data_IF_168646880251
#
_entry.id   IF_168646880251
#
_cell.length_a   1.000
_cell.length_b   1.000
_cell.length_c   1.000
_cell.angle_alpha   90.00
_cell.angle_beta   90.00
_cell.angle_gamma   90.00
#
_symmetry.space_group_name_H-M   'P 1'
#
loop_
_entity.id
_entity.type
_entity.pdbx_description
1 polymer ?
#
# COMPACT_ATOMS: atom_id res chain seq x y z
N UNK A 1 -73.95 -51.32 -16.41
CA UNK A 1 -73.36 -52.31 -17.07
C UNK A 1 -71.88 -52.09 -17.42
N UNK A 2 -71.72 -53.15 -16.93
CA UNK A 2 -70.09 -53.40 -17.69
C UNK A 2 -70.71 -54.35 -18.71
N UNK A 3 -68.95 -55.12 -19.34
CA UNK A 3 -68.43 -56.29 -19.18
C UNK A 3 -67.24 -55.81 -18.90
N UNK A 4 -66.37 -56.19 -17.89
CA UNK A 4 -65.75 -57.69 -17.69
C UNK A 4 -64.59 -57.69 -19.01
N UNK A 5 -63.56 -57.75 -18.96
CA UNK A 5 -62.47 -58.44 -17.75
C UNK A 5 -62.07 -60.22 -18.31
N UNK A 6 -60.45 -60.35 -18.42
CA UNK A 6 -60.07 -61.51 -17.95
C UNK A 6 -58.64 -61.50 -18.63
N UNK A 7 -57.39 -61.33 -18.20
CA UNK A 7 -56.62 -62.23 -16.67
C UNK A 7 -54.57 -61.88 -17.18
N UNK A 8 -54.41 -61.69 -16.26
CA UNK A 8 -54.04 -62.44 -15.27
C UNK A 8 -52.92 -61.69 -14.00
N UNK A 9 -53.33 -62.12 -13.02
CA UNK A 9 -52.06 -61.25 -11.47
C UNK A 9 -51.28 -62.18 -11.60
N UNK A 10 -49.63 -61.67 -10.89
CA UNK A 10 -49.14 -62.16 -9.88
C UNK A 10 -48.15 -60.94 -9.27
N UNK A 11 -48.56 -60.41 -8.13
CA UNK A 11 -47.49 -59.29 -7.34
C UNK A 11 -46.24 -59.82 -7.18
N UNK A 12 -44.93 -59.47 -6.44
CA UNK A 12 -43.87 -59.55 -5.56
C UNK A 12 -43.35 -58.09 -5.06
N UNK A 13 -43.27 -58.17 -3.64
CA UNK A 13 -42.63 -56.98 -2.79
C UNK A 13 -41.19 -57.53 -3.09
N UNK A 14 -40.01 -56.73 -3.11
CA UNK A 14 -39.15 -57.06 -2.90
C UNK A 14 -38.23 -56.28 -1.40
N UNK A 15 -37.69 -57.03 -0.56
CA UNK A 15 -37.12 -56.82 0.29
C UNK A 15 -35.57 -57.21 0.69
N UNK A 16 -34.49 -56.83 0.18
CA UNK A 16 -32.82 -56.48 0.42
C UNK A 16 -32.76 -58.20 0.57
N UNK A 17 -31.68 -58.21 -0.81
CA UNK A 17 -29.77 -58.32 0.42
C UNK A 17 -28.59 -57.89 -0.28
N UNK A 18 -27.54 -57.81 0.31
CA UNK A 18 -26.26 -57.45 -0.02
C UNK A 18 -25.56 -57.95 -1.19
N UNK A 19 -25.02 -56.93 -2.03
CA UNK A 19 -23.75 -57.34 -2.66
C UNK A 19 -22.79 -56.19 -2.29
N UNK A 20 -21.34 -56.34 -1.77
CA UNK A 20 -20.20 -55.89 -1.64
C UNK A 20 -19.74 -55.28 -2.31
N UNK A 21 -19.73 -53.83 -2.42
CA UNK A 21 -18.21 -53.23 -3.47
C UNK A 21 -17.42 -52.74 -2.55
N UNK A 22 -16.14 -53.31 -3.09
CA UNK A 22 -14.83 -52.89 -2.26
C UNK A 22 -14.58 -51.74 -2.57
N UNK A 23 -14.19 -50.91 -1.33
CA UNK A 23 -13.82 -49.19 -1.01
C UNK A 23 -11.96 -49.48 -1.49
N UNK A 24 -12.48 -49.14 -3.22
CA UNK A 24 -10.83 -48.67 -3.47
C UNK A 24 -10.83 -47.23 -3.50
N UNK A 25 -10.27 -46.78 -2.47
CA UNK A 25 -9.52 -45.54 -2.40
C UNK A 25 -8.91 -45.62 -3.60
N UNK A 26 -9.58 -44.74 -4.17
CA UNK A 26 -8.95 -44.04 -5.07
C UNK A 26 -8.02 -42.59 -4.23
N UNK A 27 -6.81 -42.84 -4.26
CA UNK A 27 -6.54 -41.64 -4.28
C UNK A 27 -5.80 -41.01 -5.67
N UNK A 28 -6.88 -39.91 -5.76
CA UNK A 28 -6.88 -39.10 -6.68
C UNK A 28 -6.35 -37.74 -6.03
N UNK A 29 -4.70 -37.96 -6.42
CA UNK A 29 -3.26 -37.40 -6.45
C UNK A 29 -4.07 -36.40 -7.46
N UNK A 30 -4.43 -34.78 -7.04
CA UNK A 30 -4.58 -33.57 -7.63
C UNK A 30 -3.14 -33.78 -8.19
N UNK A 31 -3.26 -33.69 -9.37
CA UNK A 31 -1.76 -33.44 -9.70
C UNK A 31 -1.83 -32.44 -9.99
N UNK A 32 -0.92 -31.32 -9.20
CA UNK A 32 -0.36 -30.04 -9.39
C UNK A 32 -0.40 -30.21 -11.14
N UNK A 33 -1.22 -28.98 -11.81
CA UNK A 33 -0.90 -28.58 -13.68
C UNK A 33 0.55 -28.35 -13.56
N UNK A 34 1.28 -28.95 -14.07
CA UNK A 34 2.63 -28.70 -14.75
C UNK A 34 2.39 -26.90 -14.77
N UNK A 35 3.15 -26.32 -14.02
CA UNK A 35 3.24 -24.64 -13.94
C UNK A 35 3.75 -24.19 -15.88
N UNK A 36 3.17 -23.59 -16.54
CA UNK A 36 3.87 -23.15 -17.83
C UNK A 36 4.98 -23.18 -17.80
N UNK A 37 5.96 -23.79 -19.29
CA UNK A 37 7.14 -24.01 -18.73
C UNK A 37 7.66 -22.53 -18.60
N UNK A 38 8.41 -22.07 -17.79
CA UNK A 38 9.52 -20.95 -17.00
C UNK A 38 10.61 -20.11 -18.60
N UNK A 39 9.82 -19.24 -19.34
CA UNK A 39 10.65 -19.02 -20.36
C UNK A 39 11.76 -18.25 -20.06
N UNK A 40 13.33 -18.90 -19.85
CA UNK A 40 14.35 -18.41 -19.06
C UNK A 40 15.17 -17.45 -19.95
N UNK A 41 15.15 -17.07 -21.29
CA UNK A 41 15.49 -16.55 -21.88
C UNK A 41 14.37 -14.89 -21.96
N UNK A 42 13.36 -15.12 -21.83
CA UNK A 42 12.19 -14.08 -20.71
C UNK A 42 13.10 -13.40 -19.50
N UNK A 43 13.25 -14.40 -18.43
CA UNK A 43 13.56 -13.97 -17.44
C UNK A 43 15.17 -13.26 -17.17
N UNK A 44 16.04 -14.15 -18.29
CA UNK A 44 17.25 -13.83 -18.19
C UNK A 44 17.69 -13.63 -19.24
N UNK A 45 17.29 -12.60 -19.92
CA UNK A 45 18.06 -12.11 -21.34
C UNK A 45 19.72 -12.54 -21.55
N UNK A 46 20.09 -12.69 -22.92
CA UNK A 46 21.10 -12.59 -22.94
C UNK A 46 22.78 -11.59 -22.63
N UNK A 47 23.23 -11.63 -22.28
CA UNK A 47 24.11 -10.33 -21.55
C UNK A 47 24.45 -9.66 -22.24
N UNK A 48 24.38 -8.60 -22.20
CA UNK A 48 24.66 -7.43 -23.12
C UNK A 48 23.73 -7.39 -24.44
N UNK A 49 22.35 -8.10 -24.89
CA UNK A 49 21.12 -8.03 -25.40
C UNK A 49 20.50 -6.91 -24.88
N UNK A 50 19.67 -6.34 -25.99
CA UNK A 50 19.02 -4.97 -26.34
C UNK A 50 18.10 -5.45 -24.58
N UNK A 51 17.46 -6.44 -25.07
CA UNK A 51 16.17 -6.58 -23.74
C UNK A 51 17.06 -7.14 -22.44
N UNK A 52 18.10 -7.40 -22.04
CA UNK A 52 18.89 -7.15 -20.87
C UNK A 52 19.28 -5.81 -20.56
N UNK A 53 19.85 -5.18 -21.22
CA UNK A 53 19.97 -3.71 -21.12
C UNK A 53 18.68 -2.93 -20.99
N UNK A 54 17.77 -3.02 -21.42
CA UNK A 54 16.29 -2.14 -21.13
C UNK A 54 15.96 -2.92 -19.28
N UNK A 55 15.90 -3.90 -19.14
CA UNK A 55 15.23 -4.77 -17.89
C UNK A 55 16.68 -4.00 -16.87
N UNK A 56 17.72 -3.98 -17.15
CA UNK A 56 18.62 -3.16 -16.25
C UNK A 56 18.45 -1.82 -16.43
N UNK A 57 18.17 -1.24 -17.17
CA UNK A 57 17.78 0.33 -17.26
C UNK A 57 16.31 0.87 -16.45
N UNK A 58 15.39 -0.24 -16.44
CA UNK A 58 14.45 0.22 -16.09
C UNK A 58 14.50 -0.37 -14.29
N UNK A 59 15.29 -1.16 -14.34
CA UNK A 59 15.16 -1.48 -12.90
C UNK A 59 15.88 -0.60 -12.10
N UNK A 60 17.21 0.43 -12.90
CA UNK A 60 17.62 1.57 -11.91
C UNK A 60 17.41 2.26 -11.85
N UNK A 61 15.83 2.96 -12.83
CA UNK A 61 14.92 3.81 -12.72
C UNK A 61 13.92 3.91 -11.48
N UNK A 62 13.40 2.27 -12.04
CA UNK A 62 12.48 2.19 -10.60
C UNK A 62 12.96 2.56 -9.10
N UNK A 63 14.51 1.63 -8.88
CA UNK A 63 15.50 1.75 -7.74
C UNK A 63 15.23 3.49 -7.21
N UNK A 64 15.82 4.03 -8.62
CA UNK A 64 15.77 5.50 -7.97
C UNK A 64 14.41 6.23 -7.92
N UNK A 65 13.29 5.89 -8.53
CA UNK A 65 11.94 6.46 -7.90
C UNK A 65 11.74 5.56 -6.73
N UNK A 66 11.64 4.65 -6.21
CA UNK A 66 11.84 4.50 -4.57
C UNK A 66 12.56 5.21 -4.29
N UNK A 67 13.62 5.37 -4.71
CA UNK A 67 14.78 6.38 -3.04
C UNK A 67 13.80 7.77 -2.90
N UNK A 68 13.48 7.64 -4.42
CA UNK A 68 12.75 9.53 -4.49
C UNK A 68 11.47 9.46 -3.24
N UNK A 69 11.27 8.37 -2.82
CA UNK A 69 10.25 8.41 -2.43
C UNK A 69 10.41 8.31 -0.63
N UNK A 70 11.51 7.81 -0.31
CA UNK A 70 12.28 7.64 1.06
C UNK A 70 12.94 8.96 1.42
N UNK A 71 13.44 9.09 0.33
CA UNK A 71 14.37 10.85 0.70
C UNK A 71 13.49 11.63 0.52
N UNK A 72 12.33 12.04 0.13
CA UNK A 72 11.51 12.94 0.39
C UNK A 72 11.05 12.97 1.92
N UNK A 73 10.61 11.51 2.69
CA UNK A 73 10.51 11.00 3.89
C UNK A 73 11.10 11.75 4.78
N UNK A 74 12.35 10.93 4.70
CA UNK A 74 13.66 11.39 5.25
C UNK A 74 14.30 13.23 5.25
N UNK A 75 13.84 14.16 4.18
CA UNK A 75 14.12 15.43 4.14
C UNK A 75 12.72 15.86 5.21
N UNK A 76 11.92 15.71 4.97
CA UNK A 76 10.63 16.35 5.44
C UNK A 76 10.59 15.85 7.22
N UNK A 77 11.31 14.62 7.83
CA UNK A 77 11.51 14.08 9.34
C UNK A 77 12.32 14.62 9.53
N UNK A 78 13.64 15.14 8.82
CA UNK A 78 15.03 15.90 9.35
C UNK A 78 14.73 17.07 9.73
N UNK A 79 13.69 17.77 8.71
CA UNK A 79 13.40 19.13 8.43
C UNK A 79 12.62 19.25 10.22
N UNK A 80 11.38 19.02 10.44
CA UNK A 80 10.91 18.76 11.64
C UNK A 80 11.24 18.33 13.20
N UNK A 81 12.51 17.28 12.66
CA UNK A 81 13.26 16.95 13.89
C UNK A 81 14.52 18.07 14.24
N UNK A 82 14.68 19.04 13.40
CA UNK A 82 15.52 19.68 13.59
C UNK A 82 14.70 20.94 13.75
N UNK A 83 13.52 21.00 13.92
CA UNK A 83 12.67 22.15 14.27
C UNK A 83 12.56 22.02 15.63
N UNK A 84 12.28 20.88 16.21
CA UNK A 84 11.97 20.14 17.61
C UNK A 84 13.46 20.22 18.75
N UNK A 85 14.57 20.71 17.75
CA UNK A 85 16.00 20.61 18.44
C UNK A 85 16.42 19.20 18.33
N UNK A 86 16.09 18.26 18.40
CA UNK A 86 16.91 16.80 18.27
C UNK A 86 18.25 16.79 18.33
N UNK A 87 19.06 16.79 18.95
CA UNK A 87 20.67 16.42 18.82
C UNK A 87 21.37 15.61 17.41
N UNK A 88 21.77 16.65 17.05
CA UNK A 88 22.57 16.05 15.26
C UNK A 88 21.52 16.85 14.12
N UNK A 89 20.33 16.52 14.86
CA UNK A 89 19.62 16.86 13.35
C UNK A 89 19.46 18.39 12.68
N UNK A 90 19.31 19.21 13.17
CA UNK A 90 19.87 20.39 12.75
C UNK A 90 20.68 20.39 11.80
N UNK A 91 22.22 20.48 12.19
CA UNK A 91 23.69 20.33 11.63
C UNK A 91 23.19 19.28 9.86
N UNK A 92 22.34 18.14 10.27
CA UNK A 92 22.44 17.60 9.15
C UNK A 92 21.13 18.00 8.25
N UNK A 93 20.55 18.85 9.08
CA UNK A 93 19.61 19.20 8.13
C UNK A 93 19.95 20.32 7.42
N UNK A 94 20.95 21.29 7.71
CA UNK A 94 21.23 22.38 6.98
C UNK A 94 22.24 21.80 5.93
N UNK A 95 22.72 20.88 6.42
CA UNK A 95 23.72 19.83 5.47
C UNK A 95 23.05 19.66 4.22
N UNK A 96 22.18 19.14 4.07
CA UNK A 96 21.03 18.40 3.19
C UNK A 96 20.35 19.40 2.77
N UNK A 97 19.61 20.93 2.95
CA UNK A 97 19.35 21.80 2.36
C UNK A 97 20.67 22.62 1.52
N UNK A 98 21.82 22.94 1.76
CA UNK A 98 22.55 23.35 1.36
C UNK A 98 22.99 22.76 0.21
N UNK A 99 23.03 21.40 0.16
CA UNK A 99 23.05 20.43 -0.87
C UNK A 99 22.03 20.74 -2.45
N UNK A 100 20.57 20.44 -1.64
CA UNK A 100 19.71 21.04 -2.36
C UNK A 100 19.59 22.20 -3.21
N UNK A 101 20.03 23.54 -2.48
CA UNK A 101 20.26 24.86 -3.27
C UNK A 101 21.51 25.27 -3.96
N UNK A 102 22.67 24.54 -3.75
CA UNK A 102 23.69 24.60 -4.55
C UNK A 102 23.63 23.33 -5.66
N UNK A 103 22.45 22.43 -5.60
CA UNK A 103 22.31 21.77 -6.88
C UNK A 103 21.14 22.62 -7.88
N UNK A 104 20.21 23.31 -7.48
CA UNK A 104 19.72 23.65 -8.30
C UNK A 104 20.27 25.07 -8.88
N UNK A 105 20.93 26.09 -8.18
CA UNK A 105 21.79 26.90 -8.65
C UNK A 105 22.69 26.81 -9.89
N UNK A 106 23.34 25.67 -9.55
CA UNK A 106 24.24 25.09 -10.91
C UNK A 106 23.67 24.39 -12.02
N UNK A 107 22.51 23.81 -11.81
CA UNK A 107 21.26 23.43 -12.33
C UNK A 107 20.96 24.93 -13.61
N UNK A 108 20.29 25.73 -13.28
CA UNK A 108 19.44 27.01 -13.10
C UNK A 108 20.94 27.49 -14.35
N UNK A 109 21.99 27.64 -13.20
CA UNK A 109 22.84 28.35 -14.12
C UNK A 109 23.31 28.37 -15.73
N UNK A 110 23.53 26.62 -15.34
CA UNK A 110 23.81 26.28 -16.35
C UNK A 110 23.51 26.65 -17.33
N UNK A 111 21.79 26.55 -17.72
CA UNK A 111 20.74 26.25 -18.40
C UNK A 111 20.97 27.70 -18.88
N UNK A 112 20.74 28.89 -17.94
CA UNK A 112 20.85 30.18 -18.51
C UNK A 112 22.02 30.55 -19.32
N UNK A 113 22.78 29.89 -18.56
CA UNK A 113 24.54 30.10 -19.94
C UNK A 113 24.43 29.89 -21.08
N UNK A 114 23.84 28.46 -20.87
CA UNK A 114 23.69 27.56 -22.62
C UNK A 114 22.38 28.59 -23.20
N UNK A 115 21.63 29.26 -22.69
CA UNK A 115 20.47 30.02 -23.31
C UNK A 115 20.91 31.46 -24.08
N UNK A 116 22.26 31.82 -23.26
CA UNK A 116 22.66 32.84 -23.81
C UNK A 116 23.70 33.12 -24.84
N UNK A 117 23.88 31.71 -24.71
CA UNK A 117 24.99 31.23 -25.94
C UNK A 117 24.32 31.37 -27.21
N UNK A 118 23.08 30.25 -26.92
CA UNK A 118 22.23 30.41 -27.94
C UNK A 118 22.06 31.47 -28.63
N UNK A 119 21.32 32.57 -27.66
CA UNK A 119 20.79 33.95 -28.05
C UNK A 119 21.70 34.61 -28.92
N UNK A 120 23.43 34.29 -28.88
CA UNK A 120 24.30 35.35 -29.14
C UNK A 120 24.41 35.24 -30.96
N UNK A 121 24.52 33.28 -30.70
CA UNK A 121 24.66 32.71 -32.11
C UNK A 121 23.49 32.91 -33.35
N UNK A 122 22.47 32.54 -32.61
CA UNK A 122 21.57 32.90 -33.93
C UNK A 122 20.30 33.71 -34.02
N UNK A 123 20.77 34.85 -33.40
CA UNK A 123 19.93 35.84 -33.22
C UNK A 123 18.03 36.37 -33.05
N UNK A 124 17.82 34.89 -33.15
CA UNK A 124 16.37 34.61 -32.22
C UNK A 124 16.45 33.36 -31.65
N UNK A 125 15.06 33.51 -30.94
CA UNK A 125 15.17 32.39 -29.68
C UNK A 125 14.80 31.07 -30.63
N UNK A 126 15.27 29.98 -30.74
CA UNK A 126 15.15 28.73 -31.67
C UNK A 126 15.24 28.04 -29.95
N UNK A 127 14.48 26.99 -29.91
CA UNK A 127 14.61 25.73 -29.66
C UNK A 127 15.07 24.63 -29.54
N UNK A 128 16.48 25.15 -29.75
CA UNK A 128 17.49 23.95 -29.67
C UNK A 128 17.78 23.35 -28.83
N UNK A 129 18.32 21.89 -28.72
CA UNK A 129 18.44 21.23 -27.33
C UNK A 129 20.08 21.70 -27.08
N UNK A 130 20.60 22.03 -26.03
CA UNK A 130 21.61 21.52 -25.21
C UNK A 130 21.05 20.17 -25.14
N UNK A 131 21.87 18.80 -24.99
CA UNK A 131 21.68 17.43 -24.15
C UNK A 131 21.69 17.87 -22.55
N UNK A 132 21.30 18.59 -21.72
CA UNK A 132 21.17 18.90 -20.82
C UNK A 132 19.59 17.71 -19.89
N UNK A 133 19.91 17.36 -19.29
CA UNK A 133 18.97 16.31 -18.68
C UNK A 133 17.87 17.04 -17.85
N UNK A 134 18.31 18.30 -17.56
CA UNK A 134 17.82 19.61 -16.44
C UNK A 134 16.12 20.12 -17.66
N UNK A 135 16.75 20.45 -18.68
CA UNK A 135 16.22 20.96 -19.48
C UNK A 135 14.64 19.69 -19.76
N UNK A 136 15.48 18.81 -20.77
CA UNK A 136 14.54 17.45 -20.33
C UNK A 136 13.21 17.49 -19.61
N UNK A 137 13.87 17.38 -18.56
CA UNK A 137 13.05 17.20 -17.58
C UNK A 137 11.85 17.90 -17.18
N UNK A 138 12.43 19.69 -16.84
CA UNK A 138 11.66 20.76 -17.04
C UNK A 138 10.54 21.20 -17.71
N UNK A 139 10.96 20.40 -19.29
CA UNK A 139 9.55 20.57 -20.63
C UNK A 139 9.21 19.83 -20.27
N UNK A 140 9.03 18.23 -19.94
CA UNK A 140 8.58 17.36 -19.57
C UNK A 140 7.72 17.34 -18.57
N UNK A 141 7.99 17.87 -17.72
CA UNK A 141 7.39 17.56 -16.02
C UNK A 141 7.35 18.79 -15.51
N UNK A 142 7.71 19.75 -15.77
CA UNK A 142 7.88 20.90 -14.99
C UNK A 142 8.52 21.04 -13.56
N UNK A 143 8.49 22.75 -13.75
CA UNK A 143 9.76 23.07 -12.82
C UNK A 143 9.15 22.20 -11.28
N UNK A 144 7.46 22.60 -10.81
CA UNK A 144 7.29 21.87 -9.72
C UNK A 144 8.23 20.48 -9.25
N UNK A 145 7.78 19.22 -10.04
CA UNK A 145 8.32 18.13 -10.38
C UNK A 145 9.28 18.00 -10.34
N UNK A 146 10.68 19.06 -10.87
CA UNK A 146 11.78 19.51 -10.58
C UNK A 146 12.57 19.61 -9.58
N UNK A 147 11.47 20.56 -8.64
CA UNK A 147 11.83 20.99 -7.15
C UNK A 147 11.91 20.44 -6.28
N UNK A 148 10.39 19.56 -6.06
CA UNK A 148 10.00 18.17 -5.32
C UNK A 148 11.61 17.04 -5.49
N UNK A 149 11.82 16.80 -6.65
CA UNK A 149 12.84 15.92 -7.02
C UNK A 149 13.62 16.38 -6.75
N UNK A 150 14.72 17.42 -6.51
CA UNK A 150 15.72 18.01 -5.99
C UNK A 150 15.78 17.49 -4.83
N UNK A 151 15.27 17.89 -4.16
CA UNK A 151 15.29 17.81 -2.70
C UNK A 151 15.75 16.03 -2.27
N UNK A 152 15.57 15.30 -3.36
CA UNK A 152 16.11 13.81 -2.86
C UNK A 152 17.83 13.51 -3.74
N UNK A 153 18.64 13.18 -2.68
CA UNK A 153 19.76 12.36 -3.15
C UNK A 153 19.99 11.64 -4.68
N UNK A 154 19.01 10.68 -4.77
CA UNK A 154 18.76 9.60 -5.65
C UNK A 154 18.31 10.59 -7.31
N UNK A 155 17.68 11.66 -7.20
CA UNK A 155 17.67 12.04 -7.96
C UNK A 155 18.57 13.27 -8.46
N UNK A 156 19.14 13.48 -7.89
CA UNK A 156 20.30 14.20 -7.70
C UNK A 156 21.45 13.56 -7.95
N UNK A 157 21.60 12.30 -8.40
CA UNK A 157 22.48 11.39 -8.75
C UNK A 157 22.02 10.97 -10.19
N UNK A 158 20.83 10.26 -10.16
CA UNK A 158 20.33 10.19 -10.94
C UNK A 158 20.04 11.14 -12.27
N UNK A 159 20.45 11.79 -12.31
CA UNK A 159 20.23 13.52 -13.72
C UNK A 159 21.60 13.08 -13.98
N UNK A 160 22.87 12.93 -13.17
CA UNK A 160 24.17 13.41 -13.46
C UNK A 160 25.05 12.07 -14.14
N UNK A 161 24.60 10.90 -13.58
CA UNK A 161 25.26 9.57 -13.20
C UNK A 161 24.35 8.17 -13.82
N UNK A 162 23.29 8.33 -13.97
CA UNK A 162 22.16 7.24 -15.10
C UNK A 162 22.80 7.33 -16.29
N UNK A 163 23.04 6.06 -16.81
CA UNK A 163 23.01 6.12 -18.48
C UNK A 163 21.86 6.77 -19.05
N UNK A 164 21.64 7.05 -20.52
CA UNK A 164 20.61 7.69 -21.04
C UNK A 164 19.54 7.08 -21.24
N UNK A 165 19.74 6.09 -21.04
CA UNK A 165 18.69 5.08 -21.53
C UNK A 165 17.81 4.62 -19.86
N UNK A 166 18.91 4.22 -18.93
CA UNK A 166 18.29 4.76 -17.21
C UNK A 166 17.52 5.78 -16.99
N UNK A 167 18.25 7.12 -17.05
CA UNK A 167 17.59 8.17 -17.29
C UNK A 167 15.60 8.67 -18.54
N UNK A 168 15.93 7.81 -19.43
CA UNK A 168 14.46 8.18 -20.29
C UNK A 168 13.96 7.16 -19.41
N UNK A 169 14.21 5.97 -18.92
CA UNK A 169 13.32 5.13 -18.02
C UNK A 169 12.70 5.88 -16.82
N UNK A 170 14.07 6.32 -16.14
CA UNK A 170 13.08 7.50 -14.48
C UNK A 170 12.21 8.50 -15.13
N UNK A 171 12.34 9.07 -16.26
CA UNK A 171 11.50 10.26 -16.52
C UNK A 171 9.81 9.58 -17.04
N UNK A 172 10.03 8.62 -17.78
CA UNK A 172 9.11 7.62 -17.60
C UNK A 172 8.13 7.59 -16.32
N UNK A 173 9.06 6.97 -15.43
CA UNK A 173 8.01 6.05 -14.11
C UNK A 173 8.05 7.26 -13.39
N UNK A 174 8.66 8.61 -13.15
CA UNK A 174 8.20 9.84 -12.96
C UNK A 174 7.06 10.13 -13.12
N UNK A 175 6.87 10.12 -14.63
CA UNK A 175 5.61 10.82 -15.15
C UNK A 175 4.41 9.83 -15.15
N UNK A 176 4.95 8.71 -15.07
CA UNK A 176 3.54 7.66 -14.60
C UNK A 176 3.38 7.48 -13.21
N UNK A 177 4.01 8.01 -12.16
CA UNK A 177 3.46 8.14 -10.84
C UNK A 177 4.10 9.60 -10.51
N UNK A 178 3.69 10.45 -11.21
CA UNK A 178 3.34 12.10 -11.48
C UNK A 178 2.44 12.65 -9.84
N UNK A 179 1.29 12.55 -10.30
CA UNK A 179 0.42 13.03 -9.09
C UNK A 179 0.76 11.93 -7.62
N UNK A 180 0.98 10.98 -7.71
CA UNK A 180 1.69 10.22 -6.72
C UNK A 180 2.96 10.87 -5.54
N UNK A 181 3.88 11.21 -6.35
CA UNK A 181 5.13 12.17 -5.65
C UNK A 181 4.39 13.59 -5.80
N UNK A 182 3.59 13.88 -6.10
CA UNK A 182 3.66 15.82 -5.79
C UNK A 182 2.34 15.32 -4.50
N UNK A 183 1.83 14.03 -4.67
CA UNK A 183 0.71 14.09 -3.20
C UNK A 183 1.62 13.51 -2.08
N UNK A 184 2.91 12.61 -1.99
CA UNK A 184 3.49 12.69 -1.41
C UNK A 184 4.10 13.49 -0.86
N UNK A 185 5.12 13.92 -1.64
CA UNK A 185 5.59 15.34 -1.18
C UNK A 185 4.71 16.28 -0.04
N UNK A 186 3.30 16.59 -0.73
CA UNK A 186 2.47 17.31 -0.06
C UNK A 186 2.45 17.20 1.25
N UNK A 187 2.16 15.63 1.64
CA UNK A 187 1.42 15.14 2.47
C UNK A 187 2.61 15.15 3.50
N UNK A 188 4.14 15.35 3.32
CA UNK A 188 4.92 16.21 4.24
C UNK A 188 5.47 16.80 4.38
N UNK A 189 4.39 18.09 3.91
CA UNK A 189 4.55 19.84 3.76
C UNK A 189 5.81 19.61 3.05
N UNK A 190 6.56 19.10 2.38
CA UNK A 190 7.78 19.49 1.48
C UNK A 190 8.00 20.94 0.92
N UNK A 191 8.55 21.49 1.71
CA UNK A 191 9.00 23.39 1.26
C UNK A 191 9.49 23.46 -0.31
N UNK A 192 9.00 22.92 -0.99
CA UNK A 192 9.71 22.78 -2.26
C UNK A 192 10.22 23.66 -3.65
N UNK A 193 9.04 24.81 -3.09
CA UNK A 193 9.26 26.08 -3.28
C UNK A 193 10.23 27.40 -2.98
N UNK A 194 11.10 26.61 -1.62
CA UNK A 194 12.03 27.53 -0.64
C UNK A 194 13.05 28.18 -1.89
N UNK A 195 13.26 26.51 -2.64
CA UNK A 195 14.44 26.62 -3.39
C UNK A 195 14.36 27.26 -4.65
N UNK A 196 12.92 27.51 -5.01
CA UNK A 196 12.91 28.66 -6.41
C UNK A 196 12.48 29.77 -6.14
N UNK A 197 11.65 30.32 -4.98
CA UNK A 197 11.43 31.48 -4.69
C UNK A 197 12.81 32.80 -4.83
N UNK A 198 13.99 32.28 -4.59
CA UNK A 198 14.71 32.99 -4.89
C UNK A 198 14.75 33.29 -6.34
N UNK A 199 15.03 32.80 -6.99
CA UNK A 199 14.60 33.10 -8.49
C UNK A 199 13.41 33.63 -9.42
N UNK A 200 12.70 34.06 -8.42
CA UNK A 200 10.85 34.25 -8.90
C UNK A 200 10.88 36.06 -9.55
N UNK A 201 11.84 36.56 -9.04
CA UNK A 201 11.94 37.68 -9.77
C UNK A 201 13.09 37.80 -11.59
N UNK A 202 13.75 36.55 -11.66
CA UNK A 202 14.60 36.45 -12.49
C UNK A 202 13.94 35.98 -13.48
N UNK A 203 14.07 36.26 -15.08
CA UNK A 203 13.40 36.17 -16.55
C UNK A 203 13.59 34.78 -16.85
N UNK A 204 13.38 33.00 -16.25
CA UNK A 204 13.58 32.16 -16.45
C UNK A 204 12.48 31.38 -17.54
N UNK A 205 12.91 31.20 -18.45
CA UNK A 205 12.13 30.72 -19.37
C UNK A 205 11.72 29.46 -19.01
N UNK A 206 9.92 29.26 -19.05
CA UNK A 206 9.36 28.21 -18.12
C UNK A 206 8.94 28.72 -16.61
N UNK A 207 9.79 29.08 -15.35
CA UNK A 207 9.44 29.52 -14.45
C UNK A 207 8.14 29.67 -14.12
N UNK A 208 7.35 29.18 -13.71
CA UNK A 208 5.35 29.65 -13.20
C UNK A 208 6.19 30.81 -11.98
N UNK A 209 5.02 31.51 -12.22
CA UNK A 209 4.67 32.50 -10.96
C UNK A 209 4.68 31.39 -9.44
N UNK A 210 5.30 31.73 -8.40
CA UNK A 210 5.30 31.21 -7.44
C UNK A 210 3.89 31.69 -6.79
N UNK A 211 3.39 32.64 -7.02
CA UNK A 211 2.28 33.26 -6.29
C UNK A 211 1.02 32.65 -6.14
N UNK A 212 0.45 32.29 -7.23
CA UNK A 212 -0.60 31.65 -7.84
C UNK A 212 -0.33 29.86 -6.79
N UNK A 213 0.83 29.40 -7.01
CA UNK A 213 1.24 28.45 -6.78
C UNK A 213 1.18 28.05 -5.29
N UNK A 214 1.24 29.25 -4.44
CA UNK A 214 1.29 29.35 -3.16
C UNK A 214 0.03 29.31 -2.73
N UNK A 215 -0.78 29.93 -3.38
CA UNK A 215 -2.36 30.38 -3.20
C UNK A 215 -3.03 28.94 -3.19
N UNK A 216 -2.86 28.33 -4.16
CA UNK A 216 -3.46 26.92 -5.03
C UNK A 216 -3.10 25.75 -3.57
N UNK A 217 -1.79 26.12 -2.78
CA UNK A 217 -1.19 24.89 -1.66
C UNK A 217 -1.73 25.05 -1.03
N UNK A 218 -2.18 26.37 0.02
CA UNK A 218 -2.89 26.86 1.00
C UNK A 218 -4.29 26.26 1.11
N UNK A 219 -4.74 26.13 -0.35
CA UNK A 219 -6.06 25.65 -0.23
C UNK A 219 -6.47 23.75 0.02
N UNK A 220 -5.12 23.78 -0.23
CA UNK A 220 -5.28 22.02 -0.44
C UNK A 220 -4.83 21.54 1.33
N UNK A 221 -5.95 21.37 1.78
CA UNK A 221 -5.72 20.51 3.31
C UNK A 221 -5.99 19.18 3.48
N UNK A 222 -4.86 18.10 3.99
CA UNK A 222 -4.61 17.13 4.02
C UNK A 222 -4.30 16.85 5.54
N UNK A 223 -5.22 16.03 6.16
CA UNK A 223 -4.65 16.02 7.50
C UNK A 223 -4.13 14.84 7.98
N UNK A 224 -4.22 13.85 6.41
CA UNK A 224 -3.66 12.73 6.69
C UNK A 224 -3.27 12.00 5.85
N UNK A 225 -1.91 11.34 5.17
CA UNK A 225 -2.44 10.66 3.72
C UNK A 225 -2.96 10.17 3.25
N UNK A 226 -4.09 9.00 4.38
CA UNK A 226 -4.83 8.34 3.70
C UNK A 226 -6.70 8.83 3.93
N UNK A 227 -6.25 9.82 4.24
CA UNK A 227 -7.62 11.01 3.53
C UNK A 227 -7.56 11.62 2.19
N UNK A 228 -6.36 10.87 1.31
CA UNK A 228 -6.70 11.57 -0.11
C UNK A 228 -6.73 10.10 -1.05
N UNK A 229 -7.53 9.36 -1.82
CA UNK A 229 -7.44 8.89 -2.43
C UNK A 229 -7.59 9.57 -4.13
N UNK A 230 -6.64 8.37 -4.58
CA UNK A 230 -6.29 9.08 -6.29
C UNK A 230 -7.24 8.32 -7.20
N UNK A 231 -8.19 9.03 -7.98
CA UNK A 231 -9.71 8.35 -8.55
C UNK A 231 -8.80 8.33 -9.70
N UNK A 232 -9.87 7.10 -10.84
CA UNK A 232 -9.36 6.72 -11.88
C UNK A 232 -9.25 7.65 -13.15
N UNK A 233 -9.79 8.84 -13.39
CA UNK A 233 -9.73 10.33 -13.57
C UNK A 233 -8.19 10.96 -13.53
N UNK A 234 -7.82 11.16 -12.33
CA UNK A 234 -6.54 11.37 -12.02
C UNK A 234 -6.96 12.62 -11.02
N UNK A 235 -8.37 12.53 -10.39
CA UNK A 235 -8.37 13.91 -9.41
C UNK A 235 -8.50 12.88 -8.10
N UNK A 236 -8.82 13.70 -7.21
CA UNK A 236 -8.44 13.48 -5.60
C UNK A 236 -9.84 13.83 -4.83
N UNK A 237 -9.76 12.61 -4.02
CA UNK A 237 -11.46 12.54 -3.50
C UNK A 237 -11.12 12.16 -1.62
N UNK A 238 -12.10 12.74 -1.01
CA UNK A 238 -11.92 12.06 0.47
C UNK A 238 -12.83 10.91 0.54
N UNK A 239 -12.12 9.93 1.43
CA UNK A 239 -12.93 8.60 1.89
C UNK A 239 -13.90 8.99 2.71
N UNK A 240 -15.30 8.76 2.10
CA UNK A 240 -16.59 9.20 3.18
C UNK A 240 -17.28 7.91 3.50
N UNK A 241 -17.99 7.68 5.05
CA UNK A 241 -18.93 6.97 5.01
C UNK A 241 -19.94 7.69 6.05
N UNK A 242 -21.45 7.49 5.58
CA UNK A 242 -22.59 8.08 6.08
C UNK A 242 -22.47 9.72 5.43
N UNK A 243 -21.96 9.81 5.11
CA UNK A 243 -21.84 11.55 4.63
C UNK A 243 -20.36 12.27 5.41
N UNK A 244 -19.56 11.55 6.21
CA UNK A 244 -18.43 11.66 7.14
C UNK A 244 -17.66 11.37 6.55
N UNK A 245 -16.31 12.25 6.58
CA UNK A 245 -14.65 11.51 6.56
C UNK A 245 -14.84 10.75 7.39
N UNK A 246 -14.10 9.54 6.93
CA UNK A 246 -13.21 8.32 7.83
C UNK A 246 -12.28 9.30 8.44
N UNK A 247 -12.20 8.24 9.60
CA UNK A 247 -11.22 9.15 10.65
C UNK A 247 -9.83 7.79 10.59
N UNK A 248 -8.43 8.30 10.50
CA UNK A 248 -7.11 7.70 10.80
C UNK A 248 -7.69 7.50 12.44
N UNK A 249 -7.10 6.05 12.96
CA UNK A 249 -6.87 6.10 13.87
C UNK A 249 -5.27 5.04 14.39
N UNK A 250 -4.55 5.06 15.63
CA UNK A 250 -3.18 4.71 15.84
C UNK A 250 -3.48 3.32 16.58
N UNK A 251 -5.01 3.29 17.25
CA UNK A 251 -5.20 2.10 18.03
C UNK A 251 -6.64 1.84 18.06
N UNK A 252 -6.72 0.69 18.04
CA UNK A 252 -8.79 0.17 17.79
C UNK A 252 -9.25 0.81 19.46
N UNK A 253 -10.58 1.24 19.18
CA UNK A 253 -11.30 2.37 19.97
C UNK A 253 -11.86 0.65 20.52
N UNK A 254 -12.37 1.23 22.14
CA UNK A 254 -13.11 0.26 22.94
C UNK A 254 -13.99 1.43 23.46
N UNK A 255 -15.31 1.24 23.34
CA UNK A 255 -16.26 1.73 24.17
C UNK A 255 -17.18 1.03 24.93
N UNK A 256 -16.97 0.83 26.23
CA UNK A 256 -17.85 0.27 27.20
C UNK A 256 -19.21 0.24 27.24
N UNK A 257 -19.92 1.60 26.86
CA UNK A 257 -21.12 1.66 26.57
C UNK A 257 -21.85 0.67 25.69
N UNK A 258 -20.60 0.17 25.14
CA UNK A 258 -21.58 -0.69 23.55
C UNK A 258 -21.31 -2.33 24.22
N UNK A 259 -20.51 -2.29 25.45
CA UNK A 259 -20.49 -3.99 25.79
C UNK A 259 -21.61 -4.10 27.50
N UNK A 260 -22.49 -3.33 27.10
CA UNK A 260 -23.23 -3.65 28.26
C UNK A 260 -22.70 -2.46 29.67
N UNK A 261 -22.25 -1.85 29.68
CA UNK A 261 -21.33 -1.45 30.51
C UNK A 261 -19.89 -2.18 31.04
N UNK A 262 -19.39 -3.57 30.34
CA UNK A 262 -17.65 -4.11 30.50
C UNK A 262 -17.15 -2.86 30.36
N UNK A 263 -15.99 -2.99 31.43
CA UNK A 263 -15.22 -2.18 31.42
C UNK A 263 -14.10 -2.46 31.34
N UNK A 264 -13.87 -3.94 30.53
CA UNK A 264 -12.72 -4.76 30.10
C UNK A 264 -12.58 -4.99 28.73
N UNK A 265 -12.02 -4.14 28.13
CA UNK A 265 -11.20 -4.37 26.47
C UNK A 265 -10.77 -6.15 26.25
N UNK A 266 -12.02 -6.70 25.34
CA UNK A 266 -11.75 -8.38 25.42
C UNK A 266 -10.10 -8.19 24.96
N UNK A 267 -9.70 -7.63 24.00
CA UNK A 267 -8.62 -8.34 23.66
C UNK A 267 -6.88 -7.70 24.85
N UNK A 268 -7.11 -7.54 25.54
CA UNK A 268 -5.98 -6.80 26.64
C UNK A 268 -5.81 -8.18 27.26
N UNK A 269 -4.60 -8.69 27.55
CA UNK A 269 -3.82 -9.59 28.11
C UNK A 269 -4.11 -9.26 29.83
N UNK A 270 -4.05 -8.14 30.29
CA UNK A 270 -4.55 -7.65 31.77
C UNK A 270 -5.95 -7.03 31.81
N UNK A 271 -6.51 -7.01 32.91
CA UNK A 271 -7.58 -6.41 33.42
C UNK A 271 -6.82 -5.08 33.68
N UNK A 272 -7.73 -3.58 34.19
CA UNK A 272 -7.00 -2.44 34.77
C UNK A 272 -6.59 -2.13 35.93
N UNK A 273 -6.68 -3.67 36.72
CA UNK A 273 -5.88 -3.61 37.98
C UNK A 273 -4.68 -4.59 38.01
N UNK A 274 -4.45 -4.95 37.07
CA UNK A 274 -3.24 -5.06 36.75
C UNK A 274 -3.14 -6.67 36.65
N UNK A 275 -4.49 -7.80 37.09
CA UNK A 275 -4.26 -8.65 37.44
C UNK A 275 -4.26 -9.30 35.74
N UNK A 276 -3.63 -10.74 35.17
CA UNK A 276 -3.52 -10.89 34.06
C UNK A 276 -4.91 -12.07 33.47
N UNK A 277 -5.66 -12.06 32.41
CA UNK A 277 -6.55 -12.44 31.81
C UNK A 277 -6.10 -13.76 31.53
N UNK A 278 -6.95 -14.42 31.05
CA UNK A 278 -6.66 -15.98 29.91
C UNK A 278 -6.11 -15.67 28.69
N UNK A 279 -6.63 -14.11 28.18
CA UNK A 279 -6.32 -13.99 26.47
C UNK A 279 -4.76 -13.64 26.20
N UNK A 280 -4.33 -14.49 24.69
CA UNK A 280 -3.36 -14.07 24.29
C UNK A 280 -2.28 -14.95 24.59
N UNK A 281 -1.32 -15.29 23.49
CA UNK A 281 -0.12 -16.10 24.10
C UNK A 281 0.79 -15.55 24.57
N UNK A 282 2.56 -16.00 24.32
CA UNK A 282 3.77 -15.19 24.20
C UNK A 282 3.54 -13.90 23.37
N UNK A 283 4.25 -12.86 23.46
CA UNK A 283 4.46 -11.86 22.87
C UNK A 283 5.21 -11.90 21.66
N UNK A 284 4.62 -11.88 19.78
CA UNK A 284 5.68 -12.40 19.13
C UNK A 284 7.18 -11.32 18.82
N UNK A 285 7.09 -10.46 19.61
CA UNK A 285 8.15 -9.45 19.35
C UNK A 285 9.55 -9.37 20.75
N UNK A 286 9.15 -10.12 21.88
CA UNK A 286 9.78 -9.98 22.80
C UNK A 286 9.75 -11.74 23.75
N UNK A 287 9.32 -11.84 22.59
CA UNK A 287 8.72 -13.60 23.61
C UNK A 287 8.09 -13.63 25.36
N UNK A 288 7.54 -12.60 25.62
CA UNK A 288 7.23 -12.75 27.12
C UNK A 288 5.95 -12.90 27.26
N UNK A 289 5.86 -14.74 28.22
CA UNK A 289 4.34 -14.64 28.43
C UNK A 289 3.20 -13.79 28.80
N UNK A 290 3.65 -12.85 29.71
CA UNK A 290 3.00 -12.03 30.16
C UNK A 290 3.03 -10.46 29.21
N UNK A 291 2.18 -9.55 29.78
CA UNK A 291 2.45 -8.13 29.59
C UNK A 291 3.42 -7.35 29.29
N UNK A 292 3.17 -7.10 27.94
CA UNK A 292 4.96 -6.53 28.06
C UNK A 292 4.61 -4.83 27.61
N UNK A 293 5.88 -3.91 27.10
CA UNK A 293 5.33 -2.67 26.72
C UNK A 293 5.53 -2.59 24.74
N UNK A 294 6.11 -3.84 24.31
CA UNK A 294 6.45 -3.55 23.09
C UNK A 294 4.86 -3.69 22.36
N UNK A 295 5.20 -2.23 21.29
CA UNK A 295 4.86 -1.95 19.55
C UNK A 295 4.97 -2.43 18.79
N UNK A 296 3.87 -2.49 17.65
CA UNK A 296 4.34 -2.91 16.58
C UNK A 296 4.49 -1.49 15.87
N UNK A 297 5.93 -1.26 15.44
CA UNK A 297 7.23 -0.13 14.74
C UNK A 297 7.14 -0.73 13.22
N UNK A 298 6.00 -0.23 12.17
CA UNK A 298 5.78 -0.50 11.29
C UNK A 298 5.89 0.71 10.48
N UNK A 299 6.54 1.32 9.36
CA UNK A 299 6.68 2.29 8.05
C UNK A 299 5.35 2.15 6.86
N UNK A 300 5.03 0.79 6.98
CA UNK A 300 4.15 0.75 5.85
C UNK A 300 3.18 1.39 5.07
N UNK A 301 2.44 1.99 6.50
CA UNK A 301 1.71 3.00 6.42
C UNK A 301 2.12 4.69 5.42
N UNK A 302 3.20 4.57 6.30
CA UNK A 302 4.42 5.84 5.06
C UNK A 302 4.25 5.23 3.72
N UNK A 303 4.43 4.69 3.52
CA UNK A 303 4.87 4.13 1.94
C UNK A 303 3.70 3.49 1.18
N UNK A 304 2.43 3.36 1.37
CA UNK A 304 1.30 3.12 0.53
C UNK A 304 0.41 4.34 0.34
N UNK A 305 -0.24 4.40 -0.75
CA UNK A 305 -1.19 5.52 -1.29
C UNK A 305 -2.55 4.79 -1.23
N UNK A 306 -3.85 5.22 -1.07
CA UNK A 306 -5.08 5.29 -1.60
C UNK A 306 -5.23 5.45 -3.16
N UNK A 307 -5.74 4.61 -4.51
CA UNK A 307 -5.87 4.66 -4.94
C UNK A 307 -7.72 3.93 -5.89
N UNK A 308 -8.19 4.05 -5.94
CA UNK A 308 -9.18 4.03 -7.18
C UNK A 308 -8.81 2.91 -8.01
N UNK A 309 -9.25 1.51 -8.19
CA UNK A 309 -9.23 0.37 -9.00
C UNK A 309 -10.48 -0.18 -9.65
N UNK A 310 -10.56 -0.28 -10.98
CA UNK A 310 -11.90 -0.08 -12.03
C UNK A 310 -12.24 -1.74 -11.42
N UNK A 311 -13.76 -1.64 -11.03
CA UNK A 311 -14.68 -2.53 -10.09
C UNK A 311 -14.68 -2.94 -8.93
N UNK A 312 -13.48 -2.40 -8.41
CA UNK A 312 -12.90 -3.19 -6.55
C UNK A 312 -13.26 -1.60 -5.66
N UNK A 313 -13.20 -0.35 -6.67
CA UNK A 313 -13.32 0.87 -5.82
C UNK A 313 -11.79 1.03 -5.27
N UNK A 314 -12.01 1.83 -4.16
CA UNK A 314 -10.98 2.41 -3.40
C UNK A 314 -9.85 1.08 -2.80
N UNK A 315 -8.83 1.02 -3.46
CA UNK A 315 -7.58 0.11 -3.00
C UNK A 315 -6.59 0.67 -2.47
N UNK A 316 -5.72 -0.26 -2.20
CA UNK A 316 -3.90 0.64 -1.55
C UNK A 316 -2.67 0.18 -2.67
N UNK A 317 -2.11 0.90 -2.81
CA UNK A 317 -1.15 0.78 -3.78
C UNK A 317 0.29 1.23 -3.25
N UNK A 318 1.14 0.20 -3.12
CA UNK A 318 2.16 0.07 -2.52
C UNK A 318 3.14 1.09 -3.28
N UNK A 319 4.00 1.72 -2.60
CA UNK A 319 4.81 2.85 -2.93
C UNK A 319 6.89 2.58 -2.50
N UNK A 320 7.11 1.38 -2.36
CA UNK A 320 7.91 0.64 -2.26
C UNK A 320 7.80 -1.13 -2.10
N UNK A 321 8.85 -1.67 -1.97
CA UNK A 321 9.23 -3.21 -2.46
C UNK A 321 8.94 -3.48 -0.79
N UNK A 322 7.83 -4.18 -0.37
CA UNK A 322 7.80 -5.52 0.90
C UNK A 322 8.17 -6.58 0.48
N UNK A 323 8.79 -7.16 1.63
CA UNK A 323 9.25 -8.47 1.27
C UNK A 323 8.20 -9.47 1.57
N UNK A 324 8.21 -10.68 1.33
CA UNK A 324 7.67 -11.91 2.03
C UNK A 324 7.94 -12.17 3.76
N UNK A 325 7.24 -12.02 4.35
CA UNK A 325 6.93 -12.04 5.88
C UNK A 325 7.38 -11.08 6.75
N UNK A 326 6.96 -9.97 5.69
CA UNK A 326 6.97 -8.23 6.40
C UNK A 326 5.31 -8.41 7.30
N UNK A 327 5.36 -7.68 8.64
CA UNK A 327 4.34 -7.30 8.98
C UNK A 327 3.67 -6.14 8.98
N UNK A 328 2.86 -5.69 7.67
CA UNK A 328 2.93 -4.13 7.17
C UNK A 328 1.98 -3.14 8.31
N UNK A 329 1.17 -4.00 8.67
CA UNK A 329 0.44 -2.90 9.50
C UNK A 329 -0.47 -3.74 10.76
N UNK A 330 -1.37 -3.12 11.43
CA UNK A 330 -2.64 -4.43 12.12
C UNK A 330 -3.87 -3.52 11.73
N UNK A 331 -4.89 -4.67 11.76
CA UNK A 331 -6.41 -4.57 11.33
C UNK A 331 -6.95 -3.57 12.31
N UNK A 332 -7.34 -2.48 12.52
CA UNK A 332 -7.99 -1.44 12.85
C UNK A 332 -9.54 -0.53 13.01
N UNK A 333 -9.95 -0.97 13.87
CA UNK A 333 -11.30 0.10 14.30
C UNK A 333 -12.03 -0.07 15.82
N UNK A 334 -13.37 0.22 15.34
CA UNK A 334 -14.03 -0.10 17.22
C UNK A 334 -14.13 -1.33 17.11
N UNK A 335 -13.78 -1.82 17.93
CA UNK A 335 -13.82 -3.20 19.03
C UNK A 335 -15.30 -3.16 19.34
N UNK A 336 -16.45 -3.87 18.54
CA UNK A 336 -18.05 -4.47 19.19
C UNK A 336 -18.24 -5.83 19.30
N UNK A 337 -18.82 -6.15 20.88
CA UNK A 337 -19.19 -7.59 21.26
C UNK A 337 -19.68 -8.49 19.72
N UNK A 338 -20.65 -7.84 19.03
CA UNK A 338 -21.05 -8.87 18.06
C UNK A 338 -20.98 -8.03 16.43
N UNK A 339 -20.96 -8.94 15.67
CA UNK A 339 -20.95 -8.58 14.01
C UNK A 339 -22.06 -7.92 13.61
N UNK A 340 -22.34 -6.26 13.22
CA UNK A 340 -22.96 -4.76 13.15
C UNK A 340 -23.33 -5.20 11.83
N UNK A 341 -22.31 -5.71 10.86
CA UNK A 341 -22.80 -5.42 9.60
C UNK A 341 -21.84 -7.28 9.04
N UNK A 342 -22.23 -7.06 7.83
CA UNK A 342 -21.53 -8.19 6.95
C UNK A 342 -20.35 -8.10 6.27
N UNK A 343 -20.42 -6.69 5.91
CA UNK A 343 -19.40 -6.44 4.54
C UNK A 343 -17.93 -4.88 5.55
N UNK A 344 -16.73 -5.99 5.14
CA UNK A 344 -15.58 -5.08 6.11
C UNK A 344 -15.23 -5.57 7.71
N UNK A 345 -16.65 -5.92 8.64
CA UNK A 345 -16.11 -6.00 9.82
C UNK A 345 -15.28 -7.63 9.70
N UNK A 346 -14.13 -7.60 10.87
CA UNK A 346 -13.40 -8.87 11.02
C UNK A 346 -13.37 -9.60 12.70
N UNK A 347 -13.95 -10.57 12.45
CA UNK A 347 -14.08 -11.28 13.97
C UNK A 347 -12.12 -11.29 14.55
N UNK A 348 -12.61 -10.83 15.44
CA UNK A 348 -11.17 -10.82 16.63
C UNK A 348 -10.81 -12.34 17.12
N UNK A 349 -10.14 -12.95 16.85
CA UNK A 349 -10.15 -14.44 17.77
C UNK A 349 -8.72 -13.75 18.50
N UNK A 350 -9.01 -15.14 19.35
CA UNK A 350 -7.78 -15.26 20.35
C UNK A 350 -6.52 -15.91 19.82
N UNK A 351 -5.41 -15.70 20.00
CA UNK A 351 -4.42 -16.55 19.35
C UNK A 351 -4.23 -17.65 20.12
N UNK A 352 -4.56 -18.18 21.42
CA UNK A 352 -4.70 -19.51 21.98
C UNK A 352 -5.82 -20.32 21.38
N UNK A 353 -5.60 -21.40 20.99
CA UNK A 353 -6.17 -22.55 20.46
C UNK A 353 -6.81 -22.83 21.72
N UNK A 354 -8.30 -23.53 22.13
CA UNK A 354 -8.57 -24.15 23.41
C UNK A 354 -8.41 -25.63 23.12
N UNK A 355 -7.16 -26.26 24.26
CA UNK A 355 -6.36 -27.52 23.68
C UNK A 355 -7.86 -28.59 23.66
N UNK A 356 -8.99 -28.42 24.52
CA UNK A 356 -9.87 -29.24 24.63
C UNK A 356 -11.21 -29.31 23.67
N UNK A 357 -11.38 -27.93 23.49
CA UNK A 357 -12.78 -28.07 22.45
C UNK A 357 -12.15 -27.83 20.58
N UNK A 358 -11.53 -27.74 20.26
CA UNK A 358 -10.91 -27.20 18.87
C UNK A 358 -11.33 -26.00 18.58
N UNK A 359 -12.19 -25.07 19.40
CA UNK A 359 -12.92 -23.85 19.24
C UNK A 359 -12.13 -23.09 19.43
N UNK A 360 -11.91 -22.08 18.47
CA UNK A 360 -11.09 -20.89 18.74
C UNK A 360 -11.85 -19.54 19.29
N UNK A 361 -11.35 -19.09 20.70
CA UNK A 361 -12.36 -17.82 21.54
C UNK A 361 -12.45 -16.71 20.76
N UNK A 362 -13.54 -16.15 20.30
CA UNK A 362 -13.75 -14.95 19.29
C UNK A 362 -14.08 -14.31 20.92
N UNK A 363 -12.93 -13.04 20.85
CA UNK A 363 -12.84 -11.99 21.62
C UNK A 363 -13.60 -10.71 21.13
N UNK A 364 -13.78 -10.46 19.98
CA UNK A 364 -14.70 -9.35 19.77
C UNK A 364 -14.76 -9.14 17.89
N UNK A 365 -15.04 -8.25 17.54
CA UNK A 365 -15.46 -7.73 16.31
C UNK A 365 -14.32 -6.56 15.74
N UNK A 366 -13.84 -6.08 14.96
CA UNK A 366 -13.37 -5.22 14.61
C UNK A 366 -13.84 -4.23 13.36
N UNK A 367 -15.01 -3.38 13.65
CA UNK A 367 -15.64 -2.47 12.49
C UNK A 367 -14.79 -1.37 11.95
N UNK A 368 -14.20 -1.13 11.03
CA UNK A 368 -12.99 -0.23 10.76
C UNK A 368 -13.71 0.91 9.85
N UNK A 369 -15.32 0.83 10.25
CA UNK A 369 -16.04 1.65 8.78
C UNK A 369 -15.86 3.10 9.13
N UNK A 370 -16.26 3.92 10.71
CA UNK A 370 -16.02 5.75 10.41
C UNK A 370 -14.39 5.23 11.03
N UNK A 371 -13.95 4.78 11.70
CA UNK A 371 -12.52 5.09 12.54
C UNK A 371 -11.72 3.87 12.08
N UNK A 372 -10.52 3.89 11.81
CA UNK A 372 -9.90 2.79 10.97
C UNK A 372 -8.65 3.25 10.40
N UNK A 373 -7.34 2.38 10.53
CA UNK A 373 -5.98 3.21 9.47
C UNK A 373 -6.00 2.70 8.15
N UNK A 374 -5.05 2.73 7.18
CA UNK A 374 -5.19 2.54 6.11
C UNK A 374 -5.37 0.93 5.74
N UNK A 375 -5.19 -0.11 6.23
CA UNK A 375 -5.40 -1.29 6.01
C UNK A 375 -7.10 -1.49 5.77
N UNK A 376 -7.54 -0.77 5.81
CA UNK A 376 -9.57 -1.13 5.65
C UNK A 376 -9.04 -0.89 4.59
N UNK A 377 -8.74 -0.22 3.48
CA UNK A 377 -9.15 -0.29 2.27
C UNK A 377 -8.34 -1.61 1.10
N UNK A 378 -7.44 -2.30 1.63
CA UNK A 378 -6.88 -3.14 1.39
C UNK A 378 -8.00 -4.46 1.23
N UNK A 379 -7.96 -4.71 -0.63
CA UNK A 379 -9.19 -5.14 -1.59
C UNK A 379 -9.17 -6.51 -1.32
N UNK A 380 -10.37 -7.48 -1.64
CA UNK A 380 -9.46 -8.63 -1.88
C UNK A 380 -8.76 -9.07 -3.23
N UNK A 381 -8.24 -10.13 -2.73
CA UNK A 381 -8.20 -10.75 -4.71
C UNK A 381 -7.94 -12.53 -3.69
N UNK A 382 -8.44 -13.24 -4.97
CA UNK A 382 -8.18 -15.01 -5.01
C UNK A 382 -6.57 -15.52 -4.77
N UNK A 383 -5.88 -14.20 -5.45
CA UNK A 383 -3.99 -14.49 -5.36
C UNK A 383 -3.13 -13.31 -5.09
N UNK A 384 -3.51 -13.11 -3.47
CA UNK A 384 -3.41 -12.15 -2.78
C UNK A 384 -1.95 -12.12 -2.32
N UNK A 385 -1.86 -10.38 -2.33
CA UNK A 385 -0.64 -10.43 -1.86
C UNK A 385 0.11 -10.57 0.14
N UNK A 386 -1.02 -10.65 0.95
CA UNK A 386 -0.84 -10.54 2.02
C UNK A 386 -2.02 -11.56 2.50
N UNK A 387 -2.22 -11.61 3.69
CA UNK A 387 -2.74 -12.58 5.03
C UNK A 387 -3.05 -11.65 6.07
N UNK A 388 -4.92 -12.01 6.95
CA UNK A 388 -5.05 -11.71 8.48
C UNK A 388 -4.27 -12.42 9.10
N UNK A 389 -3.54 -11.83 10.34
CA UNK A 389 -2.55 -13.19 11.49
C UNK A 389 -3.34 -12.33 12.87
N UNK A 390 -3.78 -13.72 13.71
CA UNK A 390 -4.19 -13.23 14.87
C UNK A 390 -2.83 -12.94 15.43
N UNK A 391 -2.33 -11.97 15.96
CA UNK A 391 -1.14 -12.15 16.79
C UNK A 391 -1.30 -11.68 18.51
N UNK A 392 -0.50 -11.84 19.35
CA UNK A 392 -0.01 -11.12 20.47
C UNK A 392 0.68 -10.45 20.28
N UNK A 393 0.59 -9.10 20.84
CA UNK A 393 1.79 -8.10 20.53
C UNK A 393 1.60 -7.20 22.06
N UNK A 394 2.83 -6.70 22.82
CA UNK A 394 2.68 -6.41 23.92
C UNK A 394 1.47 -6.70 24.97
N UNK A 395 0.86 -6.08 25.33
CA UNK A 395 -0.36 -6.05 25.84
C UNK A 395 -1.79 -6.91 25.43
N UNK A 396 -2.02 -6.70 24.20
CA UNK A 396 -3.03 -6.98 23.70
C UNK A 396 -3.26 -8.11 22.25
N UNK A 397 -4.24 -8.57 21.91
CA UNK A 397 -4.50 -9.59 20.61
C UNK A 397 -4.54 -8.84 19.37
N UNK A 398 -4.35 -8.54 18.54
CA UNK A 398 -4.13 -8.00 17.28
C UNK A 398 -4.25 -8.77 15.81
N UNK A 399 -5.14 -8.48 15.29
CA UNK A 399 -4.94 -8.73 13.82
C UNK A 399 -3.75 -8.25 13.04
N UNK A 400 -3.05 -8.70 12.64
CA UNK A 400 -2.28 -8.11 11.54
C UNK A 400 -2.14 -8.48 10.34
N UNK A 401 -1.48 -7.52 9.30
CA UNK A 401 -1.79 -7.75 7.73
C UNK A 401 0.05 -8.59 7.16
N UNK A 402 0.15 -9.34 7.10
CA UNK A 402 1.49 -9.88 6.60
C UNK A 402 1.55 -10.30 4.95
N UNK A 403 2.49 -9.99 4.64
CA UNK A 403 3.10 -10.12 3.15
C UNK A 403 3.19 -11.72 2.98
N UNK A 404 2.58 -12.46 1.90
CA UNK A 404 2.82 -13.59 2.20
C UNK A 404 3.65 -14.15 0.43
N UNK A 405 4.33 -13.57 -0.43
CA UNK A 405 4.98 -13.00 -1.26
C UNK A 405 5.56 -11.86 -1.46
N UNK A 406 6.41 -11.31 -1.99
CA UNK A 406 7.07 -10.02 -2.19
C UNK A 406 6.35 -9.19 -2.89
N UNK A 407 5.46 -8.07 -2.82
CA UNK A 407 4.99 -6.89 -3.16
C UNK A 407 5.71 -6.25 -3.82
N UNK A 408 5.78 -5.96 -5.32
CA UNK A 408 6.35 -5.02 -5.97
C UNK A 408 6.13 -3.72 -6.07
N UNK A 409 6.73 -2.47 -6.24
CA UNK A 409 6.47 -1.25 -6.00
C UNK A 409 5.39 -0.85 -7.32
N UNK A 410 4.42 -0.02 -6.47
CA UNK A 410 3.00 0.00 -7.31
C UNK A 410 2.25 -0.64 -7.75
N UNK A 411 2.12 -1.93 -6.88
CA UNK A 411 1.30 -2.76 -7.31
C UNK A 411 0.38 -2.72 -5.90
N UNK A 412 -1.20 -3.01 -6.63
CA UNK A 412 -2.15 -3.14 -5.38
C UNK A 412 -1.79 -3.95 -4.09
N UNK A 413 -2.33 -4.18 -2.98
CA UNK A 413 -1.66 -5.00 -1.68
C UNK A 413 -3.05 -4.91 -2.17
N UNK A 414 -3.42 -6.69 -2.11
CA UNK A 414 -4.68 -6.99 -1.83
C UNK A 414 -4.77 -8.38 -0.74
N UNK A 415 -5.67 -8.89 0.50
CA UNK A 415 -5.83 -9.47 0.80
C UNK A 415 -7.03 -10.74 0.29
N UNK A 416 -7.08 -12.07 0.98
CA UNK A 416 -8.00 -13.12 0.85
C UNK A 416 -8.81 -12.77 1.35
N UNK A 417 -10.15 -12.47 1.87
CA UNK A 417 -10.90 -12.27 2.41
C UNK A 417 -12.10 -13.65 3.01
N UNK A 418 -11.55 -14.80 2.62
CA UNK A 418 -11.87 -16.28 2.88
C UNK A 418 -13.23 -16.21 2.15
N UNK A 419 -13.66 -17.40 2.48
CA UNK A 419 -15.05 -18.05 1.46
C UNK A 419 -16.42 -17.84 2.43
N UNK A 420 -16.34 -17.29 3.43
CA UNK A 420 -17.49 -16.92 4.29
C UNK A 420 -17.78 -15.67 4.59
N UNK A 421 -17.54 -14.51 3.41
CA UNK A 421 -17.43 -13.51 3.51
C UNK A 421 -18.36 -13.34 2.08
N UNK A 422 -17.67 -14.62 0.89
CA UNK A 422 -18.54 -14.45 0.00
C UNK A 422 -19.56 -14.97 0.08
N UNK A 423 -20.09 -16.17 1.09
CA UNK A 423 -21.26 -16.92 1.11
C UNK A 423 -22.16 -16.14 2.31
N UNK A 424 -21.76 -14.99 2.64
CA UNK A 424 -22.72 -14.57 3.33
C UNK A 424 -23.75 -13.24 3.08
N UNK A 425 -22.62 -12.91 1.59
CA UNK A 425 -23.08 -11.49 0.79
C UNK A 425 -23.99 -11.78 -0.59
N UNK A 426 -23.84 -12.96 -0.71
CA UNK A 426 -24.50 -12.92 -2.52
C UNK A 426 -23.48 -12.23 -3.23
N UNK A 427 -22.24 -12.06 -3.04
CA UNK A 427 -21.46 -10.88 -3.93
C UNK A 427 -20.43 -11.92 -4.76
N UNK A 428 -20.47 -11.07 -6.30
CA UNK A 428 -19.37 -11.48 -7.12
C UNK A 428 -17.91 -11.18 -6.72
N UNK A 429 -17.62 -11.87 -6.78
CA UNK A 429 -15.64 -11.61 -6.45
C UNK A 429 -15.08 -11.15 -7.90
N UNK A 430 -15.04 -9.51 -7.86
CA UNK A 430 -14.36 -8.76 -9.16
C UNK A 430 -12.92 -8.62 -9.46
N UNK A 431 -11.80 -9.84 -8.34
CA UNK A 431 -10.26 -9.87 -8.22
C UNK A 431 -10.11 -9.94 -10.03
N UNK A 432 -10.14 -10.50 -10.96
CA UNK A 432 -9.93 -11.37 -12.10
C UNK A 432 -9.16 -12.10 -11.74
N UNK A 433 -9.28 -12.90 -10.54
CA UNK A 433 -7.83 -13.90 -10.87
C UNK A 433 -9.54 -15.13 -10.18
N UNK A 434 -10.63 -14.88 -10.12
CA UNK A 434 -11.53 -16.33 -9.74
C UNK A 434 -11.35 -17.62 -10.90
N UNK A 435 -10.09 -18.68 -10.66
CA UNK A 435 -10.35 -19.69 -11.42
C UNK A 435 -10.57 -20.70 -10.83
N UNK A 436 -11.96 -20.17 -10.12
CA UNK A 436 -11.66 -22.13 -9.38
C UNK A 436 -11.15 -22.68 -8.97
N UNK A 437 -9.64 -22.09 -8.46
CA UNK A 437 -9.07 -22.82 -7.89
C UNK A 437 -8.42 -22.22 -6.30
N UNK A 438 -8.76 -20.85 -6.09
CA UNK A 438 -8.84 -20.44 -4.70
C UNK A 438 -9.52 -20.78 -3.53
N UNK A 439 -9.55 -22.64 -3.40
CA UNK A 439 -9.91 -23.58 -2.00
C UNK A 439 -8.99 -24.63 -2.37
N UNK A 440 -8.60 -24.23 -1.61
CA UNK A 440 -8.10 -26.07 -0.91
C UNK A 440 -7.57 -25.60 0.69
#
# INVERSE_FOLDING_TARGET
MAPTRNNASKTTSKKTTNRKTTNMRVNKKVAKAPQPPVDLDKLFPPWGSEEAKNQTANKEATDITLAIYHDINAYCELERLAGENVHGCLETFYNLRTFTEGFMEREITGYMSCMKSFEAEHGEFQSVTPNSRFLEFVTALGWKMFAICSHTESFRRGIKEADDRAWGCLLQKIHENFLSIELYAHNRTLKWRDILWIYQNYPIPGLPDMKPEIETYMNWKVDHPHHTVITLDGKLKEPIYNGQLQKHINESIYDPKKWNGQKQDPTLRHKANGTPTSVGRQCVRCGSPVSCGCRLETRAGELVELREYPGTGTGVRALTRFRRGDILDIFMGELLPDIVENVYPLTQNDDKSNTTTATVNSLCTICPHQFGNWTRFISHSCRPATQFMTRTIGNRVVCTIEAIRDILPFEEITVGYGDRYWTALDYDCLCGHCDGSGSE
#
